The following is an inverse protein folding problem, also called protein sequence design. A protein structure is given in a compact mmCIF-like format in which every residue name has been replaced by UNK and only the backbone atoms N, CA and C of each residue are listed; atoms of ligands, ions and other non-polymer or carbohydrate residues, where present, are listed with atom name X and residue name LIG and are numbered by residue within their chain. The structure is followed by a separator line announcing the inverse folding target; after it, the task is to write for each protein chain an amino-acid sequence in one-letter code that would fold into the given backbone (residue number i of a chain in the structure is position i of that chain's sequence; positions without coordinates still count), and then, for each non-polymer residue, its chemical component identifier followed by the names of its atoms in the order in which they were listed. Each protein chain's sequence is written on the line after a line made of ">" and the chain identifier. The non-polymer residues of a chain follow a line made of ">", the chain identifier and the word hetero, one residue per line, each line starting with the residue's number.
data_IF_709692118604
#
_entry.id   IF_709692118604
#
_cell.length_a   1.000
_cell.length_b   1.000
_cell.length_c   1.000
_cell.angle_alpha   90.00
_cell.angle_beta   90.00
_cell.angle_gamma   90.00
#
_symmetry.space_group_name_H-M   'P 1'
#
loop_
_entity.id
_entity.type
_entity.pdbx_description
1 polymer ?
#
# COMPACT_ATOMS: atom_id res chain seq x y z
N UNK A 1 -10.87 30.14 -12.42
CA UNK A 1 -9.92 29.06 -12.47
C UNK A 1 -9.53 28.51 -13.93
N UNK A 2 -8.73 28.62 -14.42
CA UNK A 2 -8.74 27.82 -15.90
C UNK A 2 -8.39 26.61 -15.96
N UNK A 3 -9.35 26.08 -16.23
CA UNK A 3 -9.10 24.68 -16.58
C UNK A 3 -9.45 24.25 -18.11
N UNK A 4 -8.76 23.23 -19.15
CA UNK A 4 -9.58 23.33 -20.05
C UNK A 4 -10.79 22.61 -20.16
N UNK A 5 -11.35 22.81 -21.35
CA UNK A 5 -12.74 22.70 -21.08
C UNK A 5 -13.29 21.04 -21.54
N UNK A 6 -12.23 20.54 -22.56
CA UNK A 6 -12.32 19.32 -22.97
C UNK A 6 -11.65 18.13 -21.95
N UNK A 7 -10.59 18.88 -21.37
CA UNK A 7 -10.24 18.11 -20.39
C UNK A 7 -10.75 17.76 -18.99
N UNK A 8 -11.63 19.65 -18.59
CA UNK A 8 -12.81 18.69 -17.47
C UNK A 8 -13.75 18.57 -17.67
N UNK A 9 -14.44 18.21 -19.18
CA UNK A 9 -15.66 17.59 -20.02
C UNK A 9 -15.10 16.27 -19.42
N UNK A 10 -13.53 15.52 -19.92
CA UNK A 10 -13.13 14.20 -19.82
C UNK A 10 -13.07 13.40 -18.09
N UNK A 11 -13.18 14.35 -17.07
CA UNK A 11 -13.23 13.66 -16.17
C UNK A 11 -14.14 13.26 -15.75
N UNK A 12 -14.22 12.41 -14.62
CA UNK A 12 -15.04 11.24 -13.70
C UNK A 12 -15.21 12.39 -12.72
N UNK A 13 -17.11 12.46 -12.47
CA UNK A 13 -17.40 12.34 -10.99
C UNK A 13 -16.60 12.60 -9.95
N UNK A 14 -16.28 13.79 -9.03
CA UNK A 14 -15.28 13.59 -7.96
C UNK A 14 -14.63 15.05 -7.12
N UNK A 15 -13.91 14.91 -6.57
CA UNK A 15 -13.44 16.26 -6.23
C UNK A 15 -11.85 16.20 -6.77
N UNK A 16 -11.59 17.23 -7.00
CA UNK A 16 -10.04 17.38 -7.81
C UNK A 16 -9.35 19.03 -7.29
N UNK A 17 -8.27 19.28 -7.07
CA UNK A 17 -7.28 20.00 -7.26
C UNK A 17 -6.11 20.75 -8.18
N UNK A 18 -6.55 21.67 -8.41
CA UNK A 18 -5.38 22.21 -9.51
C UNK A 18 -4.58 23.08 -8.41
N UNK A 19 -3.01 22.23 -8.13
CA UNK A 19 -1.65 22.58 -7.83
C UNK A 19 -0.76 23.40 -8.75
N UNK A 20 -0.71 24.63 -8.84
CA UNK A 20 0.50 25.65 -9.53
C UNK A 20 1.46 25.65 -8.67
N UNK A 21 2.84 25.30 -8.94
CA UNK A 21 3.82 25.34 -8.43
C UNK A 21 4.74 26.34 -9.15
N UNK A 22 5.63 26.52 -8.60
CA UNK A 22 7.27 27.41 -9.45
C UNK A 22 7.54 26.72 -10.30
N UNK A 23 7.47 24.78 -10.40
CA UNK A 23 7.76 24.38 -11.40
C UNK A 23 6.75 23.96 -12.89
N UNK A 24 5.73 24.38 -12.14
CA UNK A 24 4.78 24.26 -12.88
C UNK A 24 3.09 23.80 -12.44
N UNK A 25 2.05 23.14 -13.16
CA UNK A 25 1.11 23.08 -12.59
C UNK A 25 0.48 21.31 -12.20
N UNK A 26 -0.04 20.90 -11.72
CA UNK A 26 -0.78 19.39 -11.32
C UNK A 26 -2.21 19.50 -11.35
N UNK A 27 -2.37 18.62 -11.82
CA UNK A 27 -4.14 18.56 -11.76
C UNK A 27 -3.98 16.90 -10.82
N UNK A 28 -5.25 16.78 -9.50
CA UNK A 28 -4.75 15.76 -8.41
C UNK A 28 -6.59 15.71 -8.66
N UNK A 29 -6.64 14.26 -8.36
CA UNK A 29 -8.15 13.79 -8.24
C UNK A 29 -7.83 12.99 -6.92
N UNK A 30 -8.93 13.50 -5.79
CA UNK A 30 -9.04 12.70 -4.94
C UNK A 30 -9.86 11.87 -4.92
N UNK A 31 -9.48 10.63 -4.08
CA UNK A 31 -10.19 9.39 -3.11
C UNK A 31 -10.64 10.03 -2.49
N UNK A 32 -11.64 10.27 -2.61
CA UNK A 32 -13.03 11.17 -1.44
C UNK A 32 -13.69 10.01 -1.25
N UNK A 33 -13.83 8.77 -1.84
CA UNK A 33 -14.48 7.40 -1.30
C UNK A 33 -14.14 6.79 -0.30
N UNK A 34 -12.54 6.79 -0.02
CA UNK A 34 -11.92 5.53 0.36
C UNK A 34 -11.09 6.32 1.22
N UNK A 35 -10.80 7.94 1.42
CA UNK A 35 -10.41 8.48 2.37
C UNK A 35 -11.22 9.61 2.46
N UNK A 36 -11.96 9.79 2.74
CA UNK A 36 -13.29 10.95 2.53
C UNK A 36 -12.54 12.29 3.80
N UNK A 37 -12.34 11.52 4.82
CA UNK A 37 -11.96 12.45 5.91
C UNK A 37 -10.55 13.33 5.89
N UNK A 38 -9.87 12.50 5.48
CA UNK A 38 -8.23 12.90 4.25
C UNK A 38 -7.95 13.63 3.60
N UNK A 39 -9.37 13.57 2.68
CA UNK A 39 -9.52 14.33 1.27
C UNK A 39 -10.05 15.96 2.04
N UNK A 40 -11.09 15.80 2.94
CA UNK A 40 -11.76 16.54 3.46
C UNK A 40 -10.91 17.71 4.55
N UNK A 41 -9.68 17.09 5.24
CA UNK A 41 -8.48 18.13 5.82
C UNK A 41 -7.90 18.70 4.84
N UNK A 42 -7.57 18.16 3.42
CA UNK A 42 -6.51 18.56 2.25
C UNK A 42 -7.33 19.49 1.65
N UNK A 43 -8.62 19.42 1.66
CA UNK A 43 -9.07 20.62 0.61
C UNK A 43 -9.83 21.37 1.21
N UNK A 44 -10.51 21.37 2.79
CA UNK A 44 -10.81 22.30 3.63
C UNK A 44 -9.54 23.27 4.30
N UNK A 45 -8.31 22.77 4.31
CA UNK A 45 -6.88 23.53 4.41
C UNK A 45 -6.93 24.31 3.35
N UNK A 46 -6.72 23.80 1.89
CA UNK A 46 -6.38 24.50 0.65
C UNK A 46 -7.01 25.69 -0.09
N UNK A 47 -8.78 25.58 0.76
CA UNK A 47 -9.77 26.38 0.83
C UNK A 47 -9.76 27.46 1.76
N UNK A 48 -9.11 27.26 3.11
CA UNK A 48 -9.09 28.40 3.92
C UNK A 48 -10.26 27.62 4.93
N UNK A 49 -10.91 27.13 4.91
CA UNK A 49 -12.37 26.46 5.70
C UNK A 49 -12.21 25.93 6.86
N UNK A 50 -11.08 24.82 6.72
CA UNK A 50 -10.87 24.21 8.57
C UNK A 50 -10.26 25.77 9.16
N UNK A 51 -10.21 25.41 10.37
CA UNK A 51 -9.32 25.83 11.44
C UNK A 51 -8.09 25.26 11.82
N UNK A 52 -6.86 26.40 11.63
CA UNK A 52 -5.60 25.64 11.77
C UNK A 52 -5.04 27.30 12.70
N UNK A 53 -3.64 26.47 13.27
CA UNK A 53 -2.96 27.40 13.72
C UNK A 53 -2.05 27.97 13.58
N UNK A 54 -2.13 27.93 11.60
CA UNK A 54 -1.08 28.63 11.01
C UNK A 54 -1.52 29.63 10.27
N UNK A 55 -2.66 29.52 9.82
CA UNK A 55 -3.17 30.59 8.70
C UNK A 55 -4.43 31.47 9.77
N UNK A 56 -4.57 32.47 9.43
CA UNK A 56 -6.12 32.77 9.58
C UNK A 56 -6.96 32.31 8.88
N UNK A 57 -8.37 32.15 9.63
CA UNK A 57 -9.52 31.77 8.84
C UNK A 57 -10.11 32.53 7.65
N UNK A 58 -10.57 31.37 6.41
CA UNK A 58 -10.58 32.19 5.35
C UNK A 58 -8.97 32.23 4.17
N UNK A 59 -7.93 32.06 4.88
CA UNK A 59 -6.71 32.24 4.52
C UNK A 59 -6.39 30.71 4.03
N UNK A 60 -5.87 30.61 2.65
CA UNK A 60 -5.89 29.47 1.96
C UNK A 60 -4.37 28.63 2.55
N UNK A 61 -4.62 27.64 3.03
CA UNK A 61 -2.98 27.47 3.89
C UNK A 61 -2.12 26.76 2.97
N UNK A 62 -2.26 26.36 2.00
CA UNK A 62 -1.03 25.64 1.12
C UNK A 62 -0.66 26.85 0.27
N UNK A 63 -0.98 27.50 0.22
CA UNK A 63 -0.87 28.81 -0.55
C UNK A 63 0.34 29.44 -0.28
N UNK A 64 1.59 29.42 -0.81
CA UNK A 64 2.97 29.83 -0.57
C UNK A 64 4.41 28.70 0.34
N UNK A 65 3.33 27.91 0.84
CA UNK A 65 4.54 26.50 1.16
C UNK A 65 5.34 25.91 -0.06
N UNK A 66 6.13 25.86 1.09
CA UNK A 66 7.62 24.77 0.32
C UNK A 66 7.37 23.67 0.11
N UNK A 67 8.22 22.86 -0.85
CA UNK A 67 8.57 21.46 -0.84
C UNK A 67 9.90 21.39 -0.13
N UNK A 68 9.76 21.07 1.53
CA UNK A 68 10.74 21.24 2.02
C UNK A 68 11.74 20.42 2.17
N UNK A 69 11.58 18.90 1.30
CA UNK A 69 11.56 17.59 1.44
C UNK A 69 11.53 16.85 -0.07
N UNK A 70 12.52 16.59 -0.69
CA UNK A 70 12.56 16.30 -1.84
C UNK A 70 13.76 14.85 -2.18
N UNK A 71 13.29 13.55 -2.55
CA UNK A 71 14.37 12.81 -2.39
C UNK A 71 13.81 11.98 -3.65
N UNK A 72 15.41 12.43 -5.27
CA UNK A 72 14.67 11.41 -6.33
C UNK A 72 14.74 10.21 -6.28
N UNK A 73 13.79 9.81 -7.06
CA UNK A 73 13.20 8.10 -6.94
C UNK A 73 12.43 7.68 -5.99
N UNK A 74 12.18 8.90 -5.10
CA UNK A 74 11.11 8.08 -4.06
C UNK A 74 9.82 9.43 -3.99
N UNK A 75 10.11 10.42 -3.54
CA UNK A 75 8.84 11.29 -3.29
C UNK A 75 9.14 12.55 -2.74
N UNK A 76 8.68 13.61 -3.35
CA UNK A 76 8.16 15.53 -3.59
C UNK A 76 7.31 15.70 -2.20
N UNK A 77 7.72 16.14 -1.38
CA UNK A 77 7.58 16.48 0.23
C UNK A 77 6.97 17.69 0.46
N UNK A 78 6.10 18.15 0.79
CA UNK A 78 5.19 19.57 1.35
C UNK A 78 4.35 19.32 1.94
N UNK A 79 4.10 20.93 2.83
CA UNK A 79 2.29 21.04 3.30
C UNK A 79 2.58 21.73 5.13
N UNK A 80 3.93 21.75 5.09
CA UNK A 80 4.46 22.06 6.50
C UNK A 80 4.44 23.41 6.14
N UNK A 81 3.75 24.65 7.16
CA UNK A 81 3.43 25.71 6.73
C UNK A 81 5.04 26.50 7.45
N UNK A 82 5.80 26.02 7.79
CA UNK A 82 6.88 26.07 8.40
C UNK A 82 8.24 25.77 7.53
N UNK A 83 8.12 25.15 6.79
CA UNK A 83 9.08 24.67 5.83
C UNK A 83 10.10 24.03 6.29
N UNK A 84 10.30 23.60 7.45
CA UNK A 84 11.30 22.73 8.20
C UNK A 84 10.58 20.82 8.25
N UNK A 85 9.87 20.78 8.15
CA UNK A 85 9.70 19.22 8.16
C UNK A 85 8.83 19.15 9.39
N UNK A 86 8.70 20.15 10.39
CA UNK A 86 8.14 19.92 12.01
C UNK A 86 7.21 20.92 12.23
N UNK A 87 6.80 21.35 11.28
CA UNK A 87 5.29 22.36 11.29
C UNK A 87 4.08 21.50 10.57
N UNK A 88 2.47 21.69 11.45
CA UNK A 88 2.03 21.35 11.83
C UNK A 88 0.38 22.27 11.68
N UNK A 89 -0.82 21.78 11.16
CA UNK A 89 -1.94 22.62 11.19
C UNK A 89 -2.12 22.71 12.86
N UNK A 90 -1.87 22.74 13.74
CA UNK A 90 -2.44 22.34 15.29
C UNK A 90 -3.30 21.37 15.62
N UNK A 91 -3.33 20.55 14.77
CA UNK A 91 -4.10 19.34 15.23
C UNK A 91 -3.21 17.94 14.68
N UNK A 92 -3.70 17.10 15.34
CA UNK A 92 -3.96 15.85 14.41
C UNK A 92 -4.90 14.73 14.30
N UNK A 93 -4.80 14.08 13.27
CA UNK A 93 -5.64 13.22 13.13
C UNK A 93 -5.62 11.62 12.64
N UNK A 94 -6.43 10.66 13.20
CA UNK A 94 -6.04 9.16 12.71
C UNK A 94 -5.63 8.96 11.49
N UNK A 95 -4.96 7.31 10.74
CA UNK A 95 -4.95 7.34 9.78
C UNK A 95 -6.27 6.91 9.69
N UNK A 96 -6.49 6.95 7.97
CA UNK A 96 -8.03 6.45 7.31
C UNK A 96 -7.26 5.48 6.19
N UNK A 97 -7.68 4.30 7.13
CA UNK A 97 -7.20 2.73 6.64
C UNK A 97 -8.10 2.44 5.23
N UNK A 98 -7.44 2.12 3.98
CA UNK A 98 -7.87 1.72 2.71
C UNK A 98 -7.15 0.62 2.06
N UNK A 99 -7.81 0.44 1.06
CA UNK A 99 -6.76 -0.54 0.16
C UNK A 99 -6.34 0.29 -1.11
N UNK A 100 -5.78 1.18 -0.45
CA UNK A 100 -5.18 2.28 -1.86
C UNK A 100 -3.37 2.02 -1.33
N UNK A 101 -2.80 1.84 -2.79
CA UNK A 101 -1.48 1.40 -2.72
C UNK A 101 -0.38 2.49 -3.35
N UNK A 102 0.60 2.38 -2.97
CA UNK A 102 1.83 3.47 -3.86
C UNK A 102 1.97 3.06 -4.98
N UNK A 103 1.41 2.70 -5.72
CA UNK A 103 1.91 1.80 -7.50
C UNK A 103 2.35 2.55 -8.37
N UNK A 104 2.54 4.00 -8.28
CA UNK A 104 3.58 4.22 -9.08
C UNK A 104 3.87 5.26 -9.04
N UNK A 105 4.31 6.34 -9.75
CA UNK A 105 4.21 7.92 -9.48
C UNK A 105 3.18 8.64 -9.68
N UNK A 106 2.85 9.95 -8.84
CA UNK A 106 1.66 10.53 -8.62
C UNK A 106 0.88 10.46 -7.03
N UNK A 107 1.11 9.27 -6.92
CA UNK A 107 0.08 9.30 -5.51
C UNK A 107 0.31 10.31 -4.37
N UNK A 108 -0.82 11.10 -3.91
CA UNK A 108 -0.73 11.67 -3.01
C UNK A 108 -1.03 11.07 -1.62
N UNK A 109 -0.33 11.07 -0.63
CA UNK A 109 -0.51 10.56 0.64
C UNK A 109 0.05 11.61 1.86
N UNK A 110 -0.43 11.01 2.78
CA UNK A 110 -0.08 11.86 4.62
C UNK A 110 0.93 11.55 4.71
N UNK A 111 1.72 12.54 4.88
CA UNK A 111 3.55 12.46 5.64
C UNK A 111 2.86 12.21 7.42
N UNK A 112 3.69 11.63 8.24
CA UNK A 112 3.33 11.47 9.22
C UNK A 112 4.66 11.06 10.13
N UNK A 113 4.36 11.32 11.60
CA UNK A 113 5.43 10.88 12.64
C UNK A 113 5.34 9.76 12.95
N UNK A 114 4.35 9.03 12.54
CA UNK A 114 4.38 7.59 13.25
C UNK A 114 2.29 7.37 13.25
N UNK A 115 1.80 6.49 13.19
CA UNK A 115 0.75 6.16 13.40
C UNK A 115 -0.30 6.83 13.91
N UNK A 116 -1.42 7.73 12.93
CA UNK A 116 -2.31 7.96 13.90
C UNK A 116 -1.56 9.65 14.08
N UNK A 117 -1.07 10.28 13.34
CA UNK A 117 -0.18 11.51 13.36
C UNK A 117 -0.47 12.46 12.23
N UNK A 118 -1.60 12.15 11.35
CA UNK A 118 -1.37 12.86 10.24
C UNK A 118 -2.02 14.35 10.77
N UNK A 119 -1.02 15.59 9.86
CA UNK A 119 -1.79 16.78 9.72
C UNK A 119 -2.01 17.51 8.59
N UNK A 120 -1.29 18.33 8.02
CA UNK A 120 -0.84 19.09 6.77
C UNK A 120 -0.34 18.63 5.72
N UNK A 121 0.90 17.97 6.08
CA UNK A 121 1.99 17.34 5.16
C UNK A 121 1.80 16.47 4.53
N UNK A 122 1.98 16.31 3.58
CA UNK A 122 1.45 15.38 2.28
C UNK A 122 3.12 15.16 1.87
N UNK A 123 3.07 13.83 0.86
CA UNK A 123 3.69 13.81 -0.20
C UNK A 123 3.31 13.07 -1.54
N UNK A 124 4.02 13.73 -2.83
CA UNK A 124 3.75 12.64 -3.45
C UNK A 124 4.71 11.78 -4.71
N UNK A 125 4.24 10.34 -4.63
CA UNK A 125 5.36 9.65 -4.81
C UNK A 125 6.19 10.23 -6.50
N UNK A 126 7.28 9.89 -7.00
CA UNK A 126 7.53 9.68 -7.71
C UNK A 126 7.85 8.65 -8.54
N UNK A 127 8.14 7.27 -7.68
CA UNK A 127 8.09 6.05 -8.12
C UNK A 127 7.35 5.12 -7.33
N UNK A 128 7.05 3.75 -7.57
CA UNK A 128 6.29 2.72 -6.73
C UNK A 128 7.15 2.82 -5.25
N UNK A 129 5.85 2.86 -4.52
CA UNK A 129 6.46 3.13 -3.18
C UNK A 129 6.08 1.75 -2.25
N UNK A 130 6.12 0.48 -2.01
CA UNK A 130 4.73 -0.28 -1.27
C UNK A 130 5.23 -0.85 -0.10
N UNK A 131 6.97 -0.32 0.39
CA UNK A 131 7.15 -0.12 1.81
C UNK A 131 6.28 0.92 2.50
N UNK A 132 5.41 1.69 2.11
CA UNK A 132 4.53 2.64 2.46
C UNK A 132 3.28 2.26 2.86
N UNK A 133 2.67 1.32 2.13
CA UNK A 133 1.37 0.99 1.97
C UNK A 133 0.82 0.86 3.59
N UNK A 134 -0.32 0.84 3.88
CA UNK A 134 -0.69 0.59 5.10
C UNK A 134 -0.26 1.36 6.36
N UNK A 135 0.75 2.10 6.05
CA UNK A 135 1.04 3.20 7.23
C UNK A 135 1.06 4.40 6.72
N UNK A 136 0.76 5.01 5.53
CA UNK A 136 1.18 6.41 5.05
C UNK A 136 -0.75 6.21 4.32
N UNK A 137 -1.38 7.06 5.14
CA UNK A 137 -3.30 7.47 4.11
C UNK A 137 -2.65 7.70 2.68
N UNK A 138 -3.11 6.72 1.45
CA UNK A 138 -3.33 7.40 0.22
C UNK A 138 -4.54 8.41 -0.10
N UNK A 139 -4.32 9.52 -0.82
CA UNK A 139 -6.08 10.01 -0.70
C UNK A 139 -5.79 10.58 -2.02
N UNK A 140 -5.11 10.67 -3.17
CA UNK A 140 -5.07 11.34 -4.39
C UNK A 140 -4.49 10.81 -5.09
N UNK A 141 -4.14 11.13 -6.17
CA UNK A 141 -3.23 11.00 -7.68
C UNK A 141 -3.41 11.97 -8.36
N UNK A 142 -1.84 12.30 -8.51
CA UNK A 142 -1.81 13.47 -9.96
C UNK A 142 -2.23 12.74 -11.48
N UNK A 143 -3.50 13.33 -12.13
CA UNK A 143 -3.96 12.61 -12.95
C UNK A 143 -3.25 13.83 -14.71
N UNK A 144 -3.01 14.69 -14.61
CA UNK A 144 -2.19 15.49 -15.21
C UNK A 144 -0.77 16.59 -14.86
N UNK A 145 0.32 16.72 -14.91
CA UNK A 145 1.60 17.59 -14.96
C UNK A 145 2.46 16.36 -14.23
N UNK A 146 2.34 14.82 -14.70
CA UNK A 146 3.55 14.35 -13.67
C UNK A 146 4.91 14.77 -14.52
N UNK A 147 5.39 15.47 -15.05
CA UNK A 147 6.29 16.10 -15.45
C UNK A 147 6.74 16.78 -14.22
N UNK A 148 6.34 18.02 -13.97
CA UNK A 148 6.54 18.48 -13.23
C UNK A 148 7.08 17.61 -11.35
N UNK A 149 6.47 16.84 -10.90
CA UNK A 149 7.09 15.72 -10.54
C UNK A 149 8.14 15.72 -10.71
N UNK A 150 8.26 15.32 -12.17
CA UNK A 150 10.37 15.12 -12.55
C UNK A 150 11.23 16.23 -12.27
N UNK A 151 10.38 17.23 -12.37
CA UNK A 151 11.40 19.04 -12.23
C UNK A 151 11.41 19.21 -11.31
N UNK A 152 11.10 18.67 -10.22
CA UNK A 152 11.00 19.34 -8.74
C UNK A 152 11.58 18.15 -8.31
N UNK A 153 11.98 16.88 -8.74
CA UNK A 153 12.89 15.60 -7.87
C UNK A 153 13.68 15.70 -8.58
N UNK A 154 14.30 16.34 -9.82
CA UNK A 154 15.47 16.41 -10.40
C UNK A 154 16.39 17.84 -10.40
N UNK A 155 15.67 18.81 -9.24
CA UNK A 155 16.22 20.05 -9.27
C UNK A 155 17.84 19.61 -7.96
N UNK A 156 18.41 20.74 -7.80
CA UNK A 156 19.52 20.68 -6.75
C UNK A 156 19.03 20.52 -5.39
N UNK A 157 19.49 19.43 -4.62
CA UNK A 157 19.31 19.47 -3.53
C UNK A 157 20.63 19.95 -2.64
N UNK A 158 20.03 20.56 -1.44
CA UNK A 158 21.11 20.69 -0.53
C UNK A 158 21.21 19.70 0.74
N UNK A 159 21.41 20.06 1.71
CA UNK A 159 21.33 19.22 3.09
C UNK A 159 19.74 18.95 3.22
N UNK A 160 19.99 17.77 4.14
CA UNK A 160 18.34 17.54 4.31
C UNK A 160 17.50 17.28 3.45
N UNK A 161 17.97 16.77 2.28
CA UNK A 161 17.03 16.66 1.32
C UNK A 161 16.00 18.11 0.40
N UNK A 162 16.99 19.24 0.94
CA UNK A 162 16.10 20.31 0.92
C UNK A 162 16.17 20.69 -0.62
N UNK A 163 15.52 21.32 -1.58
CA UNK A 163 15.99 21.98 -2.71
C UNK A 163 16.65 22.94 -2.46
N UNK A 164 18.13 23.68 -2.90
CA UNK A 164 18.75 24.57 -3.38
C UNK A 164 18.38 25.78 -3.27
N UNK A 165 16.96 26.18 -4.26
CA UNK A 165 16.40 26.98 -4.74
C UNK A 165 14.91 26.56 -4.21
N UNK A 166 14.15 27.35 -3.73
CA UNK A 166 12.71 27.35 -3.29
C UNK A 166 11.94 26.85 -3.88
N UNK A 167 11.07 25.55 -4.17
CA UNK A 167 10.14 25.40 -4.89
C UNK A 167 8.33 25.38 -4.25
N UNK A 168 8.03 26.37 -4.50
CA UNK A 168 6.57 26.83 -3.78
C UNK A 168 5.29 26.54 -4.67
N UNK A 169 4.58 25.67 -4.14
CA UNK A 169 3.21 25.77 -4.03
C UNK A 169 2.39 27.51 -3.93
N UNK A 170 2.44 27.72 -5.49
CA UNK A 170 2.00 29.00 -5.35
C UNK A 170 0.21 29.08 -5.38
N UNK A 171 -0.20 28.25 -5.69
CA UNK A 171 -2.04 28.56 -5.41
C UNK A 171 -2.36 26.84 -5.41
N UNK A 172 -3.47 26.54 -4.38
CA UNK A 172 -3.99 25.12 -5.03
C UNK A 172 -5.58 25.84 -4.79
N UNK A 173 -6.02 25.20 -6.26
CA UNK A 173 -7.53 25.78 -6.24
C UNK A 173 -8.31 24.22 -6.70
N UNK A 174 -8.97 24.49 -5.50
CA UNK A 174 -10.24 22.99 -6.00
C UNK A 174 -11.45 23.08 -6.36
N UNK A 175 -11.75 21.94 -7.08
CA UNK A 175 -12.80 21.75 -8.00
C UNK A 175 -13.61 20.53 -7.98
N UNK A 176 -14.51 20.80 -8.20
CA UNK A 176 -15.32 19.53 -8.08
C UNK A 176 -16.46 18.89 -9.48
N UNK A 177 -16.67 18.00 -9.93
CA UNK A 177 -17.41 17.70 -11.09
C UNK A 177 -18.81 16.41 -10.86
N UNK A 178 -19.90 16.84 -10.86
CA UNK A 178 -20.95 15.70 -11.49
C UNK A 178 -21.93 16.59 -9.83
N UNK A 179 -23.47 16.37 -9.68
CA UNK A 179 -24.69 16.81 -9.54
C UNK A 179 -23.88 16.73 -7.89
N UNK A 180 -23.45 15.40 -7.56
CA UNK A 180 -23.50 14.90 -6.26
C UNK A 180 -22.21 15.57 -5.45
N UNK A 181 -21.90 16.37 -6.29
CA UNK A 181 -20.27 17.04 -5.41
C UNK A 181 -20.39 18.53 -5.26
N UNK A 182 -21.81 18.69 -6.26
CA UNK A 182 -22.21 20.35 -5.83
C UNK A 182 -22.40 21.51 -4.16
N UNK A 183 -22.58 20.42 -3.37
CA UNK A 183 -22.67 20.69 -2.17
C UNK A 183 -21.13 19.97 -0.97
N UNK A 184 -20.26 20.16 -2.15
CA UNK A 184 -19.11 19.13 -1.18
C UNK A 184 -19.01 20.01 -0.07
N UNK A 185 -18.54 19.92 1.04
CA UNK A 185 -18.56 20.40 1.98
C UNK A 185 -17.41 20.25 3.06
N UNK A 186 -16.23 20.53 2.62
CA UNK A 186 -14.89 19.71 3.28
C UNK A 186 -15.04 20.29 4.75
N UNK A 187 -14.87 21.22 4.91
CA UNK A 187 -14.93 21.68 7.08
C UNK A 187 -15.95 20.75 7.63
N UNK A 188 -17.45 20.62 6.84
CA UNK A 188 -18.31 19.52 7.49
C UNK A 188 -17.61 18.05 7.36
N UNK A 189 -17.22 17.73 6.80
CA UNK A 189 -16.86 16.23 6.31
C UNK A 189 -15.84 15.81 7.22
N UNK A 190 -14.95 16.98 7.73
CA UNK A 190 -13.45 16.26 8.33
C UNK A 190 -14.15 16.52 9.93
N UNK A 191 -14.70 17.56 10.13
CA UNK A 191 -15.10 18.17 11.79
C UNK A 191 -15.88 16.93 12.51
N UNK A 192 -16.89 16.48 11.16
CA UNK A 192 -17.79 15.10 12.01
C UNK A 192 -17.23 13.95 11.65
N UNK A 193 -16.15 13.74 10.68
CA UNK A 193 -15.72 12.57 10.19
C UNK A 193 -14.10 12.55 11.55
N UNK A 194 -13.38 13.00 11.50
CA UNK A 194 -12.23 12.85 12.24
C UNK A 194 -11.97 12.33 13.99
N UNK A 195 -13.50 11.93 14.61
CA UNK A 195 -13.28 11.35 15.96
C UNK A 195 -14.25 10.22 15.62
N UNK A 196 -14.59 10.13 14.59
CA UNK A 196 -14.94 8.64 13.76
C UNK A 196 -13.96 7.88 12.91
N UNK A 197 -12.93 8.29 12.70
CA UNK A 197 -11.98 7.60 11.75
C UNK A 197 -11.94 6.00 12.35
N UNK A 198 -11.33 6.10 13.88
CA UNK A 198 -10.95 4.98 14.82
C UNK A 198 -12.26 3.59 14.80
N UNK A 199 -13.33 4.08 14.75
CA UNK A 199 -14.34 3.58 14.49
C UNK A 199 -14.94 2.71 12.94
N UNK A 200 -14.20 3.90 12.63
CA UNK A 200 -14.87 3.30 10.69
C UNK A 200 -13.41 2.32 10.54
N UNK A 201 -12.24 2.78 10.77
CA UNK A 201 -10.95 1.44 10.76
C UNK A 201 -11.24 0.20 11.26
N UNK A 202 -12.04 0.28 12.12
CA UNK A 202 -12.27 -1.04 13.17
C UNK A 202 -13.53 -1.54 12.43
N UNK A 203 -14.52 -1.40 11.59
CA UNK A 203 -15.69 -1.64 10.67
C UNK A 203 -14.54 -2.43 9.30
N UNK A 204 -13.66 -1.15 8.86
CA UNK A 204 -13.01 -1.53 8.00
C UNK A 204 -12.21 -3.36 7.93
N UNK A 205 -11.29 -3.18 8.96
CA UNK A 205 -10.82 -4.26 9.37
C UNK A 205 -11.32 -5.56 9.72
N UNK A 206 -12.52 -5.45 10.42
CA UNK A 206 -13.04 -6.49 10.73
C UNK A 206 -13.93 -7.13 9.71
N UNK A 207 -14.02 -6.15 8.58
CA UNK A 207 -14.49 -6.75 6.79
C UNK A 207 -13.47 -7.26 6.27
N UNK A 208 -12.03 -7.02 6.27
CA UNK A 208 -11.10 -7.93 5.58
C UNK A 208 -10.84 -9.04 6.23
N UNK A 209 -10.79 -8.86 7.51
CA UNK A 209 -10.41 -10.26 8.37
C UNK A 209 -12.02 -11.41 7.97
N UNK A 210 -13.04 -10.48 7.64
CA UNK A 210 -14.06 -11.89 7.70
C UNK A 210 -13.61 -12.26 6.07
N UNK A 211 -13.73 -11.39 4.86
CA UNK A 211 -12.81 -11.64 3.91
C UNK A 211 -12.26 -12.41 3.53
N UNK A 212 -10.64 -12.44 4.23
CA UNK A 212 -9.67 -13.29 4.43
C UNK A 212 -10.16 -14.53 4.74
N UNK A 213 -11.26 -14.84 5.94
CA UNK A 213 -11.89 -15.75 6.50
C UNK A 213 -12.03 -16.25 5.50
N UNK A 214 -13.46 -15.77 4.54
CA UNK A 214 -14.03 -17.01 3.48
C UNK A 214 -12.82 -17.52 2.57
N UNK A 215 -12.24 -16.36 2.13
CA UNK A 215 -11.24 -16.49 0.94
C UNK A 215 -10.32 -18.16 1.32
N UNK A 216 -9.98 -17.63 2.95
CA UNK A 216 -9.72 -19.33 3.57
C UNK A 216 -10.15 -20.46 3.13
N UNK A 217 -11.39 -20.25 3.45
CA UNK A 217 -11.93 -21.53 3.24
C UNK A 217 -12.30 -22.24 2.04
N UNK A 218 -12.70 -20.93 1.17
CA UNK A 218 -12.90 -21.48 -0.73
C UNK A 218 -11.65 -22.15 -0.69
N UNK A 219 -10.41 -21.86 -0.57
CA UNK A 219 -9.01 -22.43 -0.45
C UNK A 219 -8.66 -24.01 -0.43
N UNK A 220 -9.16 -24.39 1.26
CA UNK A 220 -9.30 -25.27 1.51
C UNK A 220 -10.40 -26.35 1.09
N UNK A 221 -11.77 -25.80 0.03
CA UNK A 221 -12.41 -26.66 -0.22
C UNK A 221 -11.67 -27.50 -1.62
N UNK A 222 -12.35 -28.97 -1.37
CA UNK A 222 -11.35 -29.99 -1.81
C UNK A 222 -9.71 -30.48 -1.73
N UNK A 223 -9.03 -29.98 -0.89
CA UNK A 223 -7.76 -30.25 0.25
C UNK A 223 -8.11 -31.94 0.85
N UNK A 224 -7.12 -32.68 0.24
CA UNK A 224 -7.03 -33.35 1.92
C UNK A 224 -6.31 -32.77 3.00
N UNK A 225 -6.52 -33.61 4.30
CA UNK A 225 -6.34 -32.90 5.71
C UNK A 225 -5.11 -33.78 6.10
N UNK A 226 -3.82 -33.60 6.64
CA UNK A 226 -3.23 -34.36 7.72
C UNK A 226 -3.70 -34.26 8.70
N UNK A 227 -3.01 -35.18 9.59
CA UNK A 227 -3.17 -34.95 10.90
C UNK A 227 -2.60 -33.60 11.87
N UNK A 228 -1.68 -33.24 11.53
CA UNK A 228 -1.11 -32.19 11.65
C UNK A 228 -1.71 -31.43 11.48
N UNK A 229 -2.77 -30.69 10.15
CA UNK A 229 -3.52 -29.86 9.88
C UNK A 229 -2.83 -29.17 8.42
N UNK A 230 -1.95 -29.72 8.19
CA UNK A 230 -1.52 -29.05 6.91
C UNK A 230 -2.70 -29.74 5.73
N UNK A 231 -3.30 -28.74 4.51
CA UNK A 231 -3.84 -29.53 3.74
C UNK A 231 -3.02 -29.51 2.33
N UNK A 232 -3.19 -29.72 1.18
CA UNK A 232 -2.76 -30.46 -0.09
C UNK A 232 -3.76 -30.42 -1.34
N UNK A 233 -3.13 -30.90 -1.94
CA UNK A 233 -3.48 -31.28 -3.26
C UNK A 233 -2.91 -31.54 -4.52
N UNK A 234 -2.83 -32.58 -4.53
CA UNK A 234 -1.99 -32.81 -5.87
C UNK A 234 -2.26 -32.38 -7.27
N UNK A 235 -1.93 -31.58 -8.13
CA UNK A 235 -2.80 -31.38 -9.45
C UNK A 235 -2.11 -32.16 -10.73
N UNK A 236 -1.23 -32.44 -10.52
CA UNK A 236 0.00 -33.66 -11.51
C UNK A 236 0.06 -34.67 -10.74
N UNK A 237 -0.04 -35.78 -10.73
CA UNK A 237 0.47 -37.25 -10.13
C UNK A 237 1.49 -37.36 -10.84
N UNK A 238 2.31 -38.73 -10.57
CA UNK A 238 3.34 -39.21 -11.50
C UNK A 238 3.79 -40.64 -10.77
N UNK A 239 2.38 -41.74 -10.61
CA UNK A 239 2.57 -43.22 -10.11
C UNK A 239 3.87 -43.86 -9.71
N UNK A 240 4.50 -43.54 -10.68
CA UNK A 240 5.78 -44.38 -11.14
C UNK A 240 7.03 -43.73 -10.68
N UNK A 241 7.15 -41.67 -10.02
CA UNK A 241 8.06 -41.12 -9.76
C UNK A 241 8.33 -41.89 -8.00
N UNK A 242 9.93 -41.46 -8.14
CA UNK A 242 10.69 -41.94 -6.51
C UNK A 242 9.54 -41.01 -5.44
N UNK A 243 9.02 -42.31 -4.48
CA UNK A 243 8.47 -41.80 -3.22
C UNK A 243 9.93 -40.90 -2.35
N UNK A 244 10.19 -39.66 -1.72
CA UNK A 244 11.03 -39.25 -1.05
C UNK A 244 10.99 -40.21 0.40
N UNK A 245 11.95 -40.39 0.88
CA UNK A 245 12.26 -40.04 2.27
C UNK A 245 12.95 -39.70 3.28
N UNK A 246 12.41 -39.70 4.63
CA UNK A 246 13.28 -38.69 5.66
C UNK A 246 14.87 -38.68 5.22
N UNK A 247 15.41 -37.47 5.08
CA UNK A 247 16.63 -37.67 4.89
C UNK A 247 17.32 -37.68 3.42
N UNK A 248 16.43 -38.19 2.46
CA UNK A 248 16.69 -38.12 1.11
C UNK A 248 17.28 -36.68 0.46
N UNK A 249 17.99 -35.82 -0.41
CA UNK A 249 18.10 -34.99 -0.57
C UNK A 249 17.03 -34.65 -1.87
N UNK A 250 16.28 -33.74 -1.73
CA UNK A 250 15.13 -33.47 -2.65
C UNK A 250 15.30 -31.97 -3.19
N UNK A 251 14.98 -31.74 -4.64
CA UNK A 251 15.01 -30.79 -5.67
C UNK A 251 12.98 -30.46 -6.00
N UNK A 252 13.15 -28.94 -5.17
CA UNK A 252 11.85 -28.75 -5.19
C UNK A 252 12.08 -27.27 -5.90
N UNK A 253 11.27 -27.23 -6.89
CA UNK A 253 10.41 -25.60 -7.49
C UNK A 253 9.23 -25.25 -6.56
N UNK A 254 9.07 -23.93 -6.45
CA UNK A 254 7.67 -23.50 -5.49
C UNK A 254 7.51 -22.03 -5.68
N UNK A 255 6.43 -21.49 -5.76
CA UNK A 255 5.80 -20.32 -6.04
C UNK A 255 5.32 -20.32 -4.53
N UNK A 256 5.49 -19.35 -3.22
CA UNK A 256 5.15 -18.93 -1.99
C UNK A 256 4.22 -17.55 -1.96
N UNK A 257 3.05 -17.52 -1.28
CA UNK A 257 1.86 -16.78 -1.34
C UNK A 257 1.16 -16.84 -0.31
N UNK A 258 1.06 -15.24 0.13
CA UNK A 258 0.36 -15.19 1.05
C UNK A 258 -1.51 -15.33 0.76
N UNK A 259 -2.53 -15.25 1.50
CA UNK A 259 -3.97 -15.44 1.53
C UNK A 259 -4.35 -14.71 0.65
N UNK A 260 -3.66 -13.80 0.67
CA UNK A 260 -4.58 -12.61 -0.05
C UNK A 260 -3.56 -12.23 -1.25
N UNK A 261 -3.12 -13.62 -1.78
CA UNK A 261 -2.57 -13.59 -3.20
C UNK A 261 -1.31 -12.73 -3.16
N UNK A 262 -0.76 -12.16 -2.39
CA UNK A 262 1.09 -11.65 -2.56
C UNK A 262 2.14 -12.73 -2.15
N UNK A 263 2.32 -12.89 -3.26
CA UNK A 263 3.80 -13.74 -3.94
C UNK A 263 4.65 -12.98 -2.93
N UNK A 264 5.71 -13.91 -2.14
CA UNK A 264 6.85 -13.60 -1.18
C UNK A 264 8.00 -14.40 -1.59
N UNK A 265 8.05 -15.48 -2.26
CA UNK A 265 8.91 -15.88 -3.06
C UNK A 265 8.94 -16.81 -4.27
N UNK A 266 9.65 -17.23 -4.97
CA UNK A 266 9.58 -18.28 -6.23
C UNK A 266 10.52 -18.27 -7.10
N UNK A 267 11.31 -20.01 -6.84
CA UNK A 267 12.30 -20.57 -7.26
C UNK A 267 11.89 -20.26 -8.96
N UNK A 268 10.49 -20.67 -9.61
CA UNK A 268 10.64 -20.78 -11.12
C UNK A 268 11.20 -18.86 -11.53
N UNK A 269 10.62 -18.12 -10.92
CA UNK A 269 11.38 -17.20 -11.39
C UNK A 269 12.91 -16.15 -11.09
N UNK A 270 13.73 -17.81 -10.52
CA UNK A 270 15.13 -17.49 -10.25
C UNK A 270 15.70 -18.35 -11.38
N UNK A 271 14.65 -19.41 -11.86
CA UNK A 271 15.44 -20.41 -12.75
C UNK A 271 15.95 -21.75 -12.31
N UNK A 272 16.10 -21.60 -11.15
CA UNK A 272 16.32 -23.29 -10.29
C UNK A 272 15.74 -23.39 -9.07
N UNK A 273 15.40 -24.64 -8.92
CA UNK A 273 14.75 -25.61 -7.74
C UNK A 273 15.78 -25.37 -6.80
N UNK A 274 14.99 -25.32 -5.48
CA UNK A 274 16.03 -25.40 -3.80
C UNK A 274 16.11 -27.21 -3.86
N UNK A 275 17.31 -27.12 -3.29
CA UNK A 275 18.05 -28.55 -2.66
C UNK A 275 17.84 -28.49 -1.28
N UNK A 276 17.22 -29.37 -0.42
CA UNK A 276 17.21 -29.59 1.33
C UNK A 276 17.29 -31.41 1.24
N UNK A 277 17.29 -31.48 2.67
CA UNK A 277 16.99 -32.41 3.44
C UNK A 277 15.32 -32.56 3.95
N UNK A 278 15.04 -33.60 3.04
CA UNK A 278 13.36 -33.39 3.25
C UNK A 278 13.46 -34.25 4.59
N UNK A 279 12.32 -33.52 5.41
CA UNK A 279 11.99 -34.88 6.76
C UNK A 279 12.87 -34.27 8.21
N UNK A 280 14.00 -33.84 8.06
CA UNK A 280 15.17 -33.28 8.88
C UNK A 280 15.37 -31.89 9.46
N UNK A 281 14.17 -30.66 9.38
CA UNK A 281 13.82 -30.07 9.96
C UNK A 281 14.36 -28.64 9.07
N UNK A 282 15.25 -28.65 8.38
CA UNK A 282 15.90 -27.45 7.39
C UNK A 282 15.13 -26.99 6.73
N UNK A 283 13.45 -27.02 6.52
CA UNK A 283 12.45 -26.37 6.38
C UNK A 283 11.51 -26.15 7.21
N UNK A 284 10.34 -25.05 6.53
CA UNK A 284 9.38 -25.19 7.59
C UNK A 284 8.19 -26.90 7.58
N UNK A 285 8.05 -26.96 9.37
CA UNK A 285 7.30 -28.12 9.18
C UNK A 285 6.13 -28.52 7.70
N UNK A 286 5.70 -27.68 7.26
CA UNK A 286 4.68 -28.03 6.45
C UNK A 286 5.21 -28.52 5.28
N UNK A 287 6.44 -27.91 5.08
CA UNK A 287 7.09 -28.63 3.85
C UNK A 287 7.93 -30.08 3.82
N UNK A 288 8.73 -29.91 5.43
CA UNK A 288 9.03 -31.68 5.26
C UNK A 288 7.76 -32.36 5.81
N UNK A 289 6.77 -32.25 5.88
CA UNK A 289 5.87 -33.09 5.82
C UNK A 289 5.13 -33.43 4.22
N UNK A 290 4.79 -32.19 3.58
CA UNK A 290 3.87 -32.12 2.56
C UNK A 290 4.86 -32.58 1.59
N UNK A 291 6.23 -32.88 1.01
CA UNK A 291 7.15 -33.22 0.22
C UNK A 291 6.88 -34.74 0.18
N UNK A 292 7.20 -35.20 1.67
CA UNK A 292 7.30 -36.28 1.71
C UNK A 292 5.99 -36.99 1.40
N UNK A 293 4.62 -36.96 0.51
CA UNK A 293 3.54 -37.27 0.26
C UNK A 293 3.32 -37.11 -1.41
N UNK A 294 4.62 -36.40 -1.50
CA UNK A 294 4.75 -36.26 -3.46
C UNK A 294 5.88 -37.72 -4.01
N UNK A 295 5.73 -37.64 -5.11
CA UNK A 295 6.99 -38.48 -5.72
C UNK A 295 7.23 -37.48 -6.52
N UNK A 296 8.11 -37.86 -7.46
CA UNK A 296 9.53 -36.90 -8.06
C UNK A 296 8.64 -36.91 -9.64
N UNK A 297 8.35 -35.75 -10.23
CA UNK A 297 7.94 -35.25 -11.06
C UNK A 297 6.30 -34.67 -10.64
N UNK A 298 5.75 -34.57 -9.75
CA UNK A 298 4.67 -34.23 -9.49
C UNK A 298 4.10 -32.92 -8.57
N UNK A 299 3.50 -32.08 -9.15
CA UNK A 299 2.92 -30.83 -8.64
C UNK A 299 2.01 -30.61 -7.61
N UNK A 300 2.14 -30.08 -6.46
CA UNK A 300 0.91 -29.97 -6.17
C UNK A 300 0.85 -28.69 -5.00
N UNK A 301 -0.36 -27.89 -4.56
CA UNK A 301 -0.33 -27.01 -3.47
C UNK A 301 -0.65 -26.62 -2.52
N UNK A 302 0.22 -27.26 -1.90
CA UNK A 302 0.32 -26.72 -0.03
C UNK A 302 -0.82 -25.33 0.46
N UNK A 303 -1.56 -25.70 1.62
CA UNK A 303 -1.98 -24.56 2.17
C UNK A 303 -1.60 -24.88 4.04
N UNK A 304 -0.64 -24.29 4.36
CA UNK A 304 -0.09 -24.74 5.29
C UNK A 304 -0.58 -23.18 6.22
N UNK A 305 -0.58 -24.34 7.51
CA UNK A 305 -1.04 -22.93 8.36
C UNK A 305 0.01 -22.72 9.49
N UNK A 306 -0.14 -21.67 10.11
CA UNK A 306 0.92 -21.08 10.69
C UNK A 306 1.94 -21.77 11.65
N UNK A 307 1.50 -22.76 12.26
CA UNK A 307 2.40 -23.77 13.07
C UNK A 307 2.76 -24.42 12.52
N UNK A 308 2.69 -24.61 10.90
CA UNK A 308 3.81 -25.46 10.52
C UNK A 308 4.22 -24.61 9.44
N UNK A 309 4.39 -23.29 9.66
CA UNK A 309 5.18 -22.38 9.11
C UNK A 309 6.14 -21.83 9.81
N UNK A 310 5.69 -20.14 9.86
CA UNK A 310 6.27 -19.30 10.51
C UNK A 310 5.83 -18.50 11.80
N UNK A 311 4.95 -19.31 12.02
CA UNK A 311 4.07 -19.00 13.69
C UNK A 311 3.69 -17.76 13.85
N UNK A 312 3.51 -17.19 14.98
CA UNK A 312 3.45 -15.82 16.02
C UNK A 312 4.66 -14.57 15.31
N UNK A 313 6.21 -15.09 14.87
CA UNK A 313 6.93 -14.29 14.72
C UNK A 313 6.56 -14.17 13.59
N UNK A 314 6.15 -14.79 12.42
CA UNK A 314 6.08 -14.58 11.05
C UNK A 314 7.50 -14.38 10.24
N UNK A 315 7.88 -14.03 9.24
CA UNK A 315 9.46 -13.63 8.86
C UNK A 315 9.63 -12.49 7.99
N UNK A 316 10.67 -11.72 8.10
CA UNK A 316 11.13 -11.29 7.21
C UNK A 316 10.96 -9.39 6.78
N UNK A 317 9.22 -9.47 7.97
CA UNK A 317 8.92 -8.18 6.92
C UNK A 317 7.72 -8.72 6.09
N UNK A 318 8.00 -9.98 5.45
CA UNK A 318 7.09 -10.04 4.38
C UNK A 318 6.15 -10.89 4.69
N UNK A 319 6.28 -12.35 5.38
CA UNK A 319 5.20 -12.77 5.88
C UNK A 319 4.66 -12.27 7.45
N UNK A 320 3.12 -11.56 7.79
CA UNK A 320 3.12 -11.92 9.13
C UNK A 320 2.64 -12.58 10.50
N UNK A 321 2.87 -12.11 10.92
CA UNK A 321 2.03 -13.19 12.44
C UNK A 321 1.13 -13.66 11.88
N UNK A 322 1.31 -14.77 12.34
CA UNK A 322 0.37 -16.05 12.24
C UNK A 322 -0.32 -16.33 10.95
N UNK A 323 0.61 -16.55 9.38
CA UNK A 323 0.05 -15.72 8.26
C UNK A 323 -0.31 -17.64 8.02
N UNK A 324 -1.58 -17.84 7.10
CA UNK A 324 -1.69 -19.09 6.49
C UNK A 324 -0.40 -19.02 5.11
N UNK A 325 -0.15 -19.62 4.88
CA UNK A 325 0.98 -19.93 3.47
C UNK A 325 0.40 -20.97 2.51
N UNK A 326 0.49 -20.42 1.22
CA UNK A 326 0.16 -20.72 0.05
C UNK A 326 1.28 -21.59 -0.77
N UNK A 327 2.04 -22.31 -1.25
CA UNK A 327 2.88 -22.76 -1.36
C UNK A 327 2.32 -23.76 -3.01
N UNK A 328 2.75 -23.16 -4.18
CA UNK A 328 2.59 -24.53 -5.34
C UNK A 328 4.14 -24.56 -5.73
N UNK A 329 3.81 -26.17 -5.87
CA UNK A 329 5.26 -27.00 -5.42
C UNK A 329 5.18 -28.28 -6.64
N UNK A 330 6.67 -28.23 -7.11
CA UNK A 330 7.18 -29.30 -8.57
C UNK A 330 8.53 -30.02 -7.49
N UNK A 331 8.04 -31.08 -6.91
CA UNK A 331 8.84 -32.17 -6.69
C UNK A 331 9.69 -33.02 -7.99
N UNK A 332 11.12 -32.29 -8.11
CA UNK A 332 11.48 -32.16 -9.46
C UNK A 332 12.56 -33.36 -9.17
N UNK A 333 13.14 -33.76 -8.51
CA UNK A 333 13.85 -35.02 -8.29
C UNK A 333 14.46 -35.54 -7.12
N UNK A 334 14.23 -36.72 -6.49
CA UNK A 334 14.65 -37.29 -5.11
C UNK A 334 16.40 -37.89 -5.46
N UNK A 335 17.01 -37.39 -5.27
CA UNK A 335 18.48 -37.99 -5.19
C UNK A 335 18.55 -38.97 -4.23
#
# INVERSE_FOLDING_TARGET
>A
MNIDKDFYNGLQDGVYAKMETSKGELIIKFFDKDAPVTVANFVGLAEGTIENKAKAKGVPYYDGIVFHRVIKNFMIQGGDPQGTGMGDPGYKFDDEKNDLKHEGKGYLSMANSGPNTNGSQFFITEVPTPWLDGKHTVFGKVIKGEEVIDAIANSEMGAQDRPKQEIKIVKVSVFTKGDAYEKYDAAKIFNEGKGKIKENNKTYLAKQEAEAAKKLEELKAGMSKTASGLLYKISKSNPEGKAPKAGDIVAVHYAGKLTNGKEFDNSFKRGEPIEFSVGVGQVIKGWDEGILLLKEGETATFLIPSELGYGARGAGGVIPPNAWLIFDVELVKVK
#
